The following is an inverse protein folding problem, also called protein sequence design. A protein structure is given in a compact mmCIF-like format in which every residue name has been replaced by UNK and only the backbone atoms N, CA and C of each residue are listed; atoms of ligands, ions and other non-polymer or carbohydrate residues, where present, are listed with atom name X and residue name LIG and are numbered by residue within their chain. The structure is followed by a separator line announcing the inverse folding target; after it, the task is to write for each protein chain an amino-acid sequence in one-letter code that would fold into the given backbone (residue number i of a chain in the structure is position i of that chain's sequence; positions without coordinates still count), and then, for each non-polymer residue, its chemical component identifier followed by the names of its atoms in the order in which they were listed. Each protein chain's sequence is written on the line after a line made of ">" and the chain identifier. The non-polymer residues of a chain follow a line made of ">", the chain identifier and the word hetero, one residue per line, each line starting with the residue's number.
data_IF_102388303471
#
_entry.id   IF_102388303471
#
_cell.length_a   1.000
_cell.length_b   1.000
_cell.length_c   1.000
_cell.angle_alpha   90.00
_cell.angle_beta   90.00
_cell.angle_gamma   90.00
#
_symmetry.space_group_name_H-M   'P 1'
#
loop_
_entity.id
_entity.type
_entity.pdbx_description
1 polymer ?
#
# COMPACT_ATOMS: atom_id res chain seq x y z
N UNK A 1 -57.66 98.68 -76.51
CA UNK A 1 -59.32 99.64 -75.59
C UNK A 1 -58.96 98.28 -74.79
N UNK A 2 -58.39 98.98 -73.55
CA UNK A 2 -58.89 98.58 -72.17
C UNK A 2 -58.98 99.88 -71.18
N UNK A 3 -60.02 100.23 -70.99
CA UNK A 3 -60.03 101.93 -70.09
C UNK A 3 -59.41 102.21 -69.24
N UNK A 4 -58.12 102.82 -69.01
CA UNK A 4 -57.42 103.07 -67.72
C UNK A 4 -58.26 103.14 -66.36
N UNK A 5 -58.78 102.28 -65.45
CA UNK A 5 -59.80 102.94 -64.41
C UNK A 5 -59.26 104.06 -63.64
N UNK A 6 -58.01 103.95 -63.29
CA UNK A 6 -57.16 104.88 -62.92
C UNK A 6 -57.37 106.27 -63.62
N UNK A 7 -57.22 106.25 -64.80
CA UNK A 7 -57.52 107.83 -65.75
C UNK A 7 -58.91 107.97 -65.65
N UNK A 8 -59.86 107.01 -65.36
CA UNK A 8 -61.36 107.60 -65.34
C UNK A 8 -61.80 108.10 -63.93
N UNK A 9 -61.06 107.52 -62.94
CA UNK A 9 -60.83 108.12 -61.23
C UNK A 9 -60.41 109.40 -61.29
N UNK A 10 -59.33 109.78 -61.91
CA UNK A 10 -58.59 110.97 -61.48
C UNK A 10 -59.24 112.05 -62.33
N UNK A 11 -59.50 111.66 -63.67
CA UNK A 11 -60.43 112.78 -64.28
C UNK A 11 -61.47 112.64 -63.36
N UNK A 12 -62.88 112.05 -63.03
CA UNK A 12 -63.67 112.38 -62.00
C UNK A 12 -63.56 112.72 -60.84
N UNK A 13 -62.34 112.48 -60.43
CA UNK A 13 -62.05 112.96 -59.19
C UNK A 13 -61.59 114.91 -59.21
N UNK A 14 -60.95 115.27 -60.66
CA UNK A 14 -60.63 116.35 -60.47
C UNK A 14 -61.90 117.12 -61.31
N UNK A 15 -62.71 116.41 -61.82
CA UNK A 15 -64.10 117.46 -62.53
C UNK A 15 -64.54 117.22 -60.99
N UNK A 16 -64.49 116.21 -60.20
CA UNK A 16 -66.12 116.94 -58.89
C UNK A 16 -66.15 117.27 -57.68
N UNK A 17 -64.06 117.34 -57.77
CA UNK A 17 -63.90 117.92 -56.17
C UNK A 17 -62.72 119.44 -56.66
N UNK A 18 -62.34 119.55 -58.01
CA UNK A 18 -62.28 120.80 -58.13
C UNK A 18 -63.54 122.02 -58.01
N UNK A 19 -63.56 122.38 -56.43
CA UNK A 19 -64.62 123.69 -56.05
C UNK A 19 -63.68 124.56 -57.19
N UNK A 20 -63.67 125.28 -58.11
CA UNK A 20 -63.25 126.48 -58.51
C UNK A 20 -63.84 127.30 -57.71
N UNK A 21 -62.73 127.87 -56.83
CA UNK A 21 -62.51 129.24 -55.78
C UNK A 21 -62.80 130.58 -56.37
N UNK A 22 -63.88 130.85 -55.99
CA UNK A 22 -64.48 132.62 -57.15
C UNK A 22 -63.13 132.89 -57.02
N UNK A 23 -62.91 133.86 -58.43
CA UNK A 23 -62.09 134.69 -58.39
C UNK A 23 -62.37 136.20 -57.41
N UNK A 24 -61.74 136.27 -56.70
CA UNK A 24 -61.87 137.25 -55.54
C UNK A 24 -62.24 138.16 -56.61
N UNK A 25 -62.66 139.52 -56.67
CA UNK A 25 -62.99 140.97 -57.27
C UNK A 25 -61.94 141.79 -56.05
N UNK A 26 -60.86 141.99 -56.07
CA UNK A 26 -59.70 142.19 -55.62
C UNK A 26 -59.00 143.89 -55.56
N UNK A 27 -60.31 144.20 -56.23
CA UNK A 27 -59.84 145.79 -56.59
C UNK A 27 -60.28 146.96 -55.62
N UNK A 28 -60.67 146.66 -54.40
CA UNK A 28 -61.13 147.66 -53.41
C UNK A 28 -60.62 147.20 -51.89
N UNK A 29 -59.84 147.23 -51.55
CA UNK A 29 -59.09 146.51 -50.47
C UNK A 29 -57.79 147.28 -49.55
N UNK A 30 -57.75 147.83 -48.98
CA UNK A 30 -56.74 149.05 -48.42
C UNK A 30 -55.46 147.84 -47.81
N UNK A 31 -54.17 148.07 -48.02
CA UNK A 31 -52.87 147.51 -47.54
C UNK A 31 -52.77 146.97 -46.23
N UNK A 32 -53.52 147.50 -45.33
CA UNK A 32 -53.54 147.38 -43.67
C UNK A 32 -54.59 145.62 -43.87
N UNK A 33 -55.57 145.56 -44.74
CA UNK A 33 -56.32 144.31 -44.78
C UNK A 33 -55.42 143.10 -45.54
N UNK A 34 -55.24 143.14 -46.26
CA UNK A 34 -54.33 142.63 -46.55
C UNK A 34 -52.96 141.64 -45.90
N UNK A 35 -52.58 142.85 -45.11
CA UNK A 35 -51.58 141.96 -44.01
C UNK A 35 -52.52 141.11 -43.14
N UNK A 36 -53.58 141.09 -43.03
CA UNK A 36 -54.36 140.63 -41.91
C UNK A 36 -54.99 139.25 -42.51
N UNK A 37 -55.55 139.43 -43.73
CA UNK A 37 -55.42 138.31 -44.38
C UNK A 37 -54.32 137.06 -44.85
N UNK A 38 -53.07 137.87 -44.64
CA UNK A 38 -51.41 136.78 -44.85
C UNK A 38 -51.11 136.91 -43.38
N UNK A 39 -51.62 137.85 -42.75
CA UNK A 39 -50.99 137.00 -41.20
C UNK A 39 -52.33 135.87 -40.46
N UNK A 40 -53.33 136.10 -41.12
CA UNK A 40 -54.58 134.77 -40.75
C UNK A 40 -54.17 133.52 -41.81
N UNK A 41 -53.82 133.68 -42.73
CA UNK A 41 -53.11 132.42 -43.52
C UNK A 41 -51.72 131.99 -43.12
N UNK A 42 -50.85 132.66 -42.90
CA UNK A 42 -49.87 132.14 -41.87
C UNK A 42 -50.13 131.49 -40.76
N UNK A 43 -50.99 131.83 -39.97
CA UNK A 43 -51.70 131.55 -38.62
C UNK A 43 -52.61 129.90 -38.90
N UNK A 44 -53.11 130.16 -40.16
CA UNK A 44 -53.67 128.19 -40.70
C UNK A 44 -52.80 127.57 -41.23
N UNK A 45 -51.63 128.04 -42.03
CA UNK A 45 -50.70 127.09 -41.99
C UNK A 45 -50.09 126.69 -40.53
N UNK A 46 -49.74 127.39 -40.19
CA UNK A 46 -48.81 127.31 -38.44
C UNK A 46 -49.60 126.15 -37.78
N UNK A 47 -50.70 126.55 -38.13
CA UNK A 47 -51.80 126.00 -36.83
C UNK A 47 -52.01 124.24 -37.54
N UNK A 48 -51.98 124.23 -38.70
CA UNK A 48 -51.91 123.14 -39.84
C UNK A 48 -50.42 122.42 -39.81
N UNK A 49 -49.61 123.09 -39.37
CA UNK A 49 -48.35 122.53 -39.62
C UNK A 49 -47.77 121.97 -38.07
N UNK A 50 -48.21 122.94 -36.95
CA UNK A 50 -48.65 122.16 -35.51
C UNK A 50 -49.38 120.98 -35.42
N UNK A 51 -50.62 120.84 -36.36
CA UNK A 51 -51.56 119.62 -35.70
C UNK A 51 -50.56 118.62 -36.45
N UNK A 52 -49.66 118.41 -37.89
CA UNK A 52 -49.24 117.72 -38.57
C UNK A 52 -48.38 117.34 -37.19
N UNK A 53 -47.92 118.10 -36.97
CA UNK A 53 -45.97 117.81 -36.42
C UNK A 53 -46.57 117.17 -34.80
N UNK A 54 -48.08 117.19 -34.00
CA UNK A 54 -48.57 116.73 -33.01
C UNK A 54 -49.03 115.14 -33.52
N UNK A 55 -49.55 114.82 -34.99
CA UNK A 55 -50.03 113.83 -35.34
C UNK A 55 -48.51 112.50 -35.97
N UNK A 56 -47.87 113.48 -36.35
CA UNK A 56 -46.61 112.66 -36.61
C UNK A 56 -46.03 112.53 -35.27
N UNK A 57 -46.20 113.09 -34.53
CA UNK A 57 -45.08 112.78 -33.14
C UNK A 57 -46.36 111.35 -32.42
N UNK A 58 -47.76 111.69 -32.19
CA UNK A 58 -48.33 110.66 -31.82
C UNK A 58 -47.87 109.17 -32.71
N UNK A 59 -47.73 109.43 -34.24
CA UNK A 59 -47.62 108.39 -34.43
C UNK A 59 -46.15 107.63 -33.82
N UNK A 60 -45.39 108.74 -34.07
CA UNK A 60 -44.25 108.13 -33.83
C UNK A 60 -44.16 107.25 -32.21
N UNK A 61 -44.84 108.11 -31.55
CA UNK A 61 -44.82 107.58 -29.94
C UNK A 61 -45.62 106.28 -30.10
N UNK A 62 -46.71 105.84 -31.21
CA UNK A 62 -47.23 104.75 -31.31
C UNK A 62 -46.03 103.33 -31.44
N UNK A 63 -45.36 104.07 -32.52
CA UNK A 63 -44.58 103.14 -33.84
C UNK A 63 -43.42 102.81 -32.09
N UNK A 64 -43.02 103.84 -31.56
CA UNK A 64 -41.88 103.72 -30.60
C UNK A 64 -42.44 102.49 -29.44
N UNK A 65 -43.53 102.77 -29.09
CA UNK A 65 -44.42 101.70 -27.63
C UNK A 65 -44.64 100.02 -28.76
N UNK A 66 -44.85 99.92 -29.44
CA UNK A 66 -44.44 99.01 -30.50
C UNK A 66 -43.79 98.13 -30.84
N UNK A 67 -42.47 98.84 -31.00
CA UNK A 67 -41.15 98.48 -31.00
C UNK A 67 -40.84 98.09 -29.73
N UNK A 68 -40.53 99.02 -28.51
CA UNK A 68 -40.96 98.33 -27.10
C UNK A 68 -41.72 96.94 -27.08
N UNK A 69 -43.13 96.97 -27.43
CA UNK A 69 -43.73 95.71 -27.01
C UNK A 69 -42.86 94.60 -27.41
N UNK A 70 -42.66 94.70 -28.84
CA UNK A 70 -41.89 93.74 -30.03
C UNK A 70 -40.62 93.54 -29.04
N UNK A 71 -39.74 93.77 -28.73
CA UNK A 71 -38.55 93.74 -28.08
C UNK A 71 -38.96 93.17 -26.63
N UNK A 72 -39.74 93.48 -26.41
CA UNK A 72 -40.07 92.66 -24.47
C UNK A 72 -40.24 91.17 -25.47
N UNK A 73 -41.36 91.33 -25.94
CA UNK A 73 -42.16 89.73 -26.67
C UNK A 73 -40.78 88.77 -26.95
N UNK A 74 -39.88 89.42 -27.66
CA UNK A 74 -38.77 88.96 -28.32
C UNK A 74 -37.97 88.09 -26.79
N UNK A 75 -37.76 89.24 -26.21
CA UNK A 75 -37.46 88.97 -25.13
C UNK A 75 -37.40 87.41 -24.08
N UNK A 76 -38.66 87.53 -24.15
CA UNK A 76 -39.32 86.74 -23.38
C UNK A 76 -39.25 85.59 -24.25
N UNK A 77 -39.98 85.54 -25.40
CA UNK A 77 -39.76 84.69 -26.16
C UNK A 77 -38.30 83.78 -26.24
N UNK A 78 -36.80 84.24 -26.28
CA UNK A 78 -35.75 83.63 -26.08
C UNK A 78 -35.78 83.21 -24.94
N UNK A 79 -35.63 83.97 -23.73
CA UNK A 79 -35.95 83.43 -22.11
C UNK A 79 -36.85 82.43 -22.01
N UNK A 80 -37.86 81.98 -22.86
CA UNK A 80 -38.61 80.68 -22.91
C UNK A 80 -38.06 79.84 -23.54
N UNK A 81 -37.45 79.86 -24.27
CA UNK A 81 -37.03 78.72 -24.95
C UNK A 81 -35.50 78.28 -24.62
N UNK A 82 -34.79 79.41 -23.81
CA UNK A 82 -34.12 79.13 -23.05
C UNK A 82 -33.94 78.38 -21.62
N UNK A 83 -35.37 78.00 -21.20
CA UNK A 83 -35.80 78.07 -20.19
C UNK A 83 -36.17 75.99 -20.77
N UNK A 84 -37.44 76.48 -21.84
CA UNK A 84 -37.43 74.88 -22.36
C UNK A 84 -36.56 73.83 -23.23
N UNK A 85 -35.27 74.68 -23.42
CA UNK A 85 -34.12 73.51 -23.77
C UNK A 85 -33.35 73.41 -22.41
N UNK A 86 -33.29 74.23 -21.27
CA UNK A 86 -32.93 73.58 -19.93
C UNK A 86 -33.75 72.70 -19.62
N UNK A 87 -35.12 72.77 -19.87
CA UNK A 87 -36.12 71.61 -19.49
C UNK A 87 -36.05 70.12 -19.87
N UNK A 88 -35.81 70.74 -21.09
CA UNK A 88 -35.47 69.07 -22.00
C UNK A 88 -34.38 68.59 -21.83
N UNK A 89 -33.41 68.99 -21.50
CA UNK A 89 -32.01 68.27 -21.02
C UNK A 89 -32.08 68.32 -19.85
N UNK A 90 -32.89 68.35 -18.56
CA UNK A 90 -32.88 67.99 -17.54
C UNK A 90 -34.11 66.79 -17.40
N UNK A 91 -34.37 66.55 -18.45
CA UNK A 91 -35.84 65.69 -18.42
C UNK A 91 -35.54 64.46 -18.77
N UNK A 92 -34.20 64.86 -20.24
CA UNK A 92 -33.57 63.50 -21.11
C UNK A 92 -32.79 62.73 -19.95
N UNK A 93 -32.24 63.73 -19.15
CA UNK A 93 -31.26 63.50 -17.75
C UNK A 93 -31.93 62.29 -16.93
N UNK A 94 -32.70 62.79 -16.21
CA UNK A 94 -33.77 62.53 -15.80
C UNK A 94 -34.23 60.72 -16.23
N UNK A 95 -34.65 61.33 -17.49
CA UNK A 95 -34.98 59.68 -18.24
C UNK A 95 -34.14 58.45 -18.61
N UNK A 96 -33.14 59.13 -18.67
CA UNK A 96 -31.61 58.67 -18.62
C UNK A 96 -30.73 58.04 -17.78
N UNK A 97 -30.92 58.77 -16.52
CA UNK A 97 -30.47 58.07 -14.93
C UNK A 97 -31.42 57.03 -14.76
N UNK A 98 -33.34 57.57 -14.95
CA UNK A 98 -33.89 56.10 -14.78
C UNK A 98 -33.98 54.98 -15.13
N UNK A 99 -33.95 55.19 -16.80
CA UNK A 99 -33.36 53.90 -17.72
C UNK A 99 -32.13 52.95 -16.62
N UNK A 100 -30.82 54.23 -17.02
CA UNK A 100 -29.62 53.34 -16.05
C UNK A 100 -30.17 52.50 -15.10
N UNK A 101 -30.68 53.14 -13.96
CA UNK A 101 -31.44 52.59 -12.65
C UNK A 101 -32.38 51.57 -12.88
N UNK A 102 -32.59 51.30 -13.79
CA UNK A 102 -33.60 50.37 -14.15
C UNK A 102 -32.79 49.14 -14.99
N UNK A 103 -32.06 49.42 -15.52
CA UNK A 103 -31.16 48.17 -16.17
C UNK A 103 -30.46 47.44 -15.27
N UNK A 104 -29.24 48.42 -14.10
CA UNK A 104 -28.58 48.04 -13.42
C UNK A 104 -29.54 47.25 -12.18
N UNK A 105 -30.35 47.49 -11.84
CA UNK A 105 -31.66 46.55 -11.57
C UNK A 105 -31.58 45.28 -11.47
N UNK A 106 -31.80 45.28 -12.94
CA UNK A 106 -32.26 44.24 -14.09
C UNK A 106 -31.38 42.87 -13.60
N UNK A 107 -30.27 43.75 -13.90
CA UNK A 107 -28.83 43.08 -14.04
C UNK A 107 -28.46 42.48 -12.48
N UNK A 108 -28.87 43.19 -11.72
CA UNK A 108 -28.23 43.07 -9.98
C UNK A 108 -29.63 41.78 -9.77
N UNK A 109 -30.47 42.01 -10.14
CA UNK A 109 -31.58 40.51 -10.01
C UNK A 109 -31.08 39.21 -10.58
N UNK A 110 -30.99 39.31 -11.75
CA UNK A 110 -30.33 38.06 -12.58
C UNK A 110 -29.13 37.35 -12.10
N UNK A 111 -28.18 38.44 -11.39
CA UNK A 111 -26.85 38.26 -10.41
C UNK A 111 -27.44 37.40 -9.22
N UNK A 112 -28.46 37.71 -8.35
CA UNK A 112 -29.29 37.18 -7.29
C UNK A 112 -30.08 35.89 -7.38
N UNK A 113 -30.66 35.79 -8.64
CA UNK A 113 -31.60 34.76 -9.44
C UNK A 113 -30.29 33.77 -9.58
N UNK A 114 -29.11 33.74 -10.18
CA UNK A 114 -28.30 32.69 -10.12
C UNK A 114 -27.77 32.40 -8.78
N UNK A 115 -27.25 33.17 -7.96
CA UNK A 115 -26.85 32.87 -7.06
C UNK A 115 -27.75 32.11 -6.14
N UNK A 116 -29.13 32.46 -6.02
CA UNK A 116 -30.58 31.52 -5.02
C UNK A 116 -30.12 30.29 -5.41
N UNK A 117 -30.28 30.09 -7.23
CA UNK A 117 -30.14 28.86 -7.77
C UNK A 117 -29.24 27.99 -7.32
N UNK A 118 -27.62 28.24 -7.51
CA UNK A 118 -26.63 27.91 -6.76
C UNK A 118 -26.93 27.27 -5.20
N UNK A 119 -27.37 28.19 -4.81
CA UNK A 119 -27.37 27.79 -3.15
C UNK A 119 -28.44 26.81 -2.86
N UNK A 120 -29.84 26.75 -3.28
CA UNK A 120 -31.14 26.12 -3.81
C UNK A 120 -30.37 24.22 -3.69
N UNK A 121 -29.43 24.32 -5.16
CA UNK A 121 -28.60 23.17 -5.37
C UNK A 121 -28.18 22.57 -4.25
N UNK A 122 -27.12 23.57 -3.78
CA UNK A 122 -26.19 23.09 -2.54
C UNK A 122 -27.09 22.65 -1.11
N UNK A 123 -28.16 23.03 -1.13
CA UNK A 123 -29.42 23.00 -0.13
C UNK A 123 -29.40 20.96 0.09
N UNK A 124 -29.95 21.35 -1.23
CA UNK A 124 -30.64 20.17 -1.87
C UNK A 124 -29.41 18.71 -1.64
N UNK A 125 -28.26 19.25 -2.39
CA UNK A 125 -26.69 18.21 -2.37
C UNK A 125 -26.63 17.73 -1.12
N UNK A 126 -26.29 19.12 0.28
CA UNK A 126 -26.08 18.76 1.58
C UNK A 126 -27.15 18.02 2.23
N UNK A 127 -28.62 18.16 2.32
CA UNK A 127 -29.64 17.14 2.82
C UNK A 127 -29.56 15.95 2.20
N UNK A 128 -29.47 15.63 0.85
CA UNK A 128 -29.29 14.11 0.95
C UNK A 128 -27.59 13.64 1.19
N UNK A 129 -26.42 14.22 1.29
CA UNK A 129 -25.35 14.04 2.29
C UNK A 129 -25.78 13.75 4.02
N UNK A 130 -26.59 14.40 4.38
CA UNK A 130 -27.18 14.76 5.23
C UNK A 130 -27.67 13.59 5.89
N UNK A 131 -29.06 12.98 4.69
CA UNK A 131 -29.78 11.60 5.27
C UNK A 131 -28.93 10.69 4.87
N UNK A 132 -27.58 10.40 4.47
CA UNK A 132 -27.45 9.72 3.86
C UNK A 132 -25.97 9.11 5.39
N UNK A 133 -25.93 10.38 5.95
CA UNK A 133 -25.12 10.15 7.35
C UNK A 133 -25.97 9.62 8.05
N UNK A 134 -26.89 10.21 8.24
CA UNK A 134 -28.53 9.92 9.58
C UNK A 134 -28.42 8.40 9.20
N UNK A 135 -29.08 7.92 8.17
CA UNK A 135 -29.00 6.25 7.62
C UNK A 135 -27.94 5.65 8.66
N UNK A 136 -26.76 6.42 8.34
CA UNK A 136 -25.40 5.22 8.83
C UNK A 136 -25.37 5.47 10.07
N UNK A 137 -25.29 6.22 10.52
CA UNK A 137 -25.99 6.52 12.07
C UNK A 137 -26.48 5.53 12.58
N UNK A 138 -27.69 5.95 12.34
CA UNK A 138 -28.93 4.96 12.82
C UNK A 138 -28.49 2.96 12.99
N UNK A 139 -28.27 2.99 11.56
CA UNK A 139 -27.56 1.32 11.75
C UNK A 139 -26.66 1.16 12.62
N UNK A 140 -25.64 2.45 13.04
CA UNK A 140 -24.47 1.91 14.00
C UNK A 140 -24.72 2.20 15.01
N UNK A 141 -26.00 2.71 15.53
CA UNK A 141 -26.31 3.43 16.54
C UNK A 141 -26.60 1.56 17.80
N UNK A 142 -26.43 0.72 17.26
CA UNK A 142 -27.02 -0.39 17.75
C UNK A 142 -26.13 -1.46 18.49
N UNK A 143 -24.67 -0.89 17.76
CA UNK A 143 -23.29 -1.32 18.18
C UNK A 143 -22.81 -0.21 20.18
N UNK A 144 -23.08 1.01 19.35
CA UNK A 144 -23.38 1.67 20.52
C UNK A 144 -23.50 1.47 21.52
N UNK A 145 -24.80 1.48 21.52
CA UNK A 145 -26.07 0.81 22.21
C UNK A 145 -25.21 -0.56 23.43
N UNK A 146 -24.87 -1.40 22.31
CA UNK A 146 -24.63 -2.58 22.68
C UNK A 146 -23.13 -2.48 23.74
N UNK A 147 -22.03 -1.47 23.30
CA UNK A 147 -21.02 -1.46 23.98
C UNK A 147 -21.53 -0.53 25.13
N UNK A 148 -22.10 0.36 25.12
CA UNK A 148 -22.26 1.23 26.54
C UNK A 148 -23.30 -0.01 27.43
N UNK A 149 -24.29 -1.12 27.05
CA UNK A 149 -24.62 -2.26 27.90
C UNK A 149 -23.02 -2.82 28.60
N UNK A 150 -22.20 -3.32 27.85
CA UNK A 150 -21.03 -3.88 28.08
C UNK A 150 -20.17 -3.05 28.87
N UNK A 151 -20.03 -1.81 28.64
CA UNK A 151 -19.69 -1.04 29.70
C UNK A 151 -20.48 -0.71 31.06
N UNK A 152 -21.59 -0.92 31.01
CA UNK A 152 -22.21 -1.00 32.31
C UNK A 152 -22.23 -2.07 33.15
N UNK A 153 -22.18 -3.50 32.46
CA UNK A 153 -22.18 -4.82 32.74
C UNK A 153 -20.74 -5.00 33.65
N UNK A 154 -20.09 -3.86 33.67
CA UNK A 154 -18.68 -4.06 33.90
C UNK A 154 -17.48 -3.01 34.22
N UNK A 155 -17.43 -3.19 35.95
CA UNK A 155 -17.17 -2.38 36.32
C UNK A 155 -15.45 -1.84 36.46
N UNK A 156 -14.89 -2.65 35.44
CA UNK A 156 -13.79 -2.46 35.20
C UNK A 156 -12.90 -1.29 34.56
N UNK A 157 -13.78 -0.89 33.65
CA UNK A 157 -14.13 0.12 32.15
C UNK A 157 -14.83 1.09 32.44
N UNK A 158 -14.48 2.86 32.44
CA UNK A 158 -14.74 3.35 32.61
C UNK A 158 -15.11 4.20 31.13
N UNK A 159 -14.72 3.97 30.35
CA UNK A 159 -14.99 4.19 29.06
C UNK A 159 -14.98 3.15 27.78
N UNK A 160 -16.18 3.39 26.92
CA UNK A 160 -15.93 1.93 25.72
C UNK A 160 -14.86 1.78 24.80
N UNK A 161 -14.04 3.33 25.17
CA UNK A 161 -12.57 3.35 24.20
C UNK A 161 -11.40 2.51 24.94
N UNK A 162 -11.60 2.03 26.42
CA UNK A 162 -10.48 1.80 26.79
C UNK A 162 -10.87 -0.09 27.16
N UNK A 163 -12.00 -0.64 26.88
CA UNK A 163 -12.45 -1.94 25.85
C UNK A 163 -12.08 -1.93 24.61
N UNK A 164 -12.23 -1.42 23.96
CA UNK A 164 -11.17 -1.33 22.85
C UNK A 164 -10.15 -1.59 22.54
N UNK A 165 -9.02 -0.67 23.52
CA UNK A 165 -7.91 -0.57 23.82
C UNK A 165 -7.55 -1.74 23.87
N UNK A 166 -8.06 -2.24 25.19
CA UNK A 166 -7.95 -3.65 25.82
C UNK A 166 -8.07 -4.93 24.72
N UNK A 167 -9.02 -5.04 24.08
CA UNK A 167 -9.19 -5.89 22.86
C UNK A 167 -8.12 -5.58 21.99
N UNK A 168 -8.12 -4.51 21.64
CA UNK A 168 -6.66 -4.45 20.56
C UNK A 168 -5.73 -5.11 21.24
N UNK A 169 -5.19 -4.65 22.38
CA UNK A 169 -3.78 -5.41 22.74
C UNK A 169 -4.04 -6.70 23.03
N UNK A 170 -5.44 -7.49 23.33
CA UNK A 170 -4.98 -9.17 23.34
C UNK A 170 -5.50 -9.49 22.51
N UNK A 171 -5.99 -9.24 20.80
CA UNK A 171 -5.66 -9.59 19.51
C UNK A 171 -4.51 -9.46 19.26
N UNK A 172 -3.24 -8.20 19.50
CA UNK A 172 -2.28 -8.11 19.45
C UNK A 172 -1.78 -9.45 19.62
N UNK A 173 -1.61 -9.72 21.06
CA UNK A 173 -0.95 -10.84 21.79
C UNK A 173 -1.50 -11.85 22.00
N UNK A 174 -2.72 -11.80 21.23
CA UNK A 174 -2.69 -13.63 20.69
C UNK A 174 -2.04 -14.13 19.38
N UNK A 175 -1.93 -12.97 18.50
CA UNK A 175 -1.51 -13.14 16.81
C UNK A 175 0.24 -13.34 17.01
N UNK A 176 1.07 -12.90 18.08
CA UNK A 176 2.20 -12.79 18.56
C UNK A 176 2.47 -13.78 19.28
N UNK A 177 1.26 -14.75 20.45
CA UNK A 177 1.74 -16.00 20.88
C UNK A 177 1.22 -17.18 19.63
N UNK A 178 0.35 -17.06 18.46
CA UNK A 178 0.50 -17.97 17.71
C UNK A 178 1.44 -17.95 16.90
N UNK A 179 1.62 -16.91 16.34
CA UNK A 179 3.08 -17.07 15.58
C UNK A 179 4.84 -17.49 16.20
N UNK A 180 4.57 -17.28 18.04
CA UNK A 180 5.60 -17.90 18.63
C UNK A 180 5.43 -19.86 19.08
N UNK A 181 4.96 -19.62 19.22
CA UNK A 181 3.77 -21.43 19.16
C UNK A 181 3.92 -22.04 17.60
N UNK A 182 3.82 -21.47 16.92
CA UNK A 182 4.44 -21.85 15.50
C UNK A 182 6.21 -22.15 15.72
N UNK A 183 6.58 -21.35 15.92
CA UNK A 183 8.42 -21.21 15.47
C UNK A 183 8.32 -21.93 16.44
N UNK A 184 7.93 -22.58 17.92
CA UNK A 184 8.10 -23.23 18.66
C UNK A 184 8.02 -24.79 18.15
N UNK A 185 6.65 -25.04 17.38
CA UNK A 185 6.40 -26.64 16.67
C UNK A 185 7.41 -26.94 15.76
N UNK A 186 7.71 -25.78 15.17
CA UNK A 186 9.25 -25.79 13.83
C UNK A 186 10.29 -26.50 14.54
N UNK A 187 10.99 -25.79 15.31
CA UNK A 187 11.93 -26.52 16.42
C UNK A 187 11.77 -27.84 17.00
N UNK A 188 10.65 -27.57 17.74
CA UNK A 188 10.62 -29.36 18.53
C UNK A 188 10.15 -30.17 17.07
N UNK A 189 9.40 -30.16 15.89
CA UNK A 189 9.77 -30.82 14.83
C UNK A 189 11.29 -31.06 13.90
N UNK A 190 11.70 -29.48 13.92
CA UNK A 190 13.16 -30.19 13.66
C UNK A 190 13.77 -31.15 14.50
N UNK A 191 14.12 -30.90 15.83
CA UNK A 191 15.07 -31.41 17.25
C UNK A 191 14.39 -33.10 17.16
N UNK A 192 12.70 -33.46 17.00
CA UNK A 192 12.35 -34.69 16.49
C UNK A 192 13.12 -35.45 15.47
N UNK A 193 13.35 -34.19 14.37
CA UNK A 193 13.69 -34.91 13.03
C UNK A 193 15.04 -35.29 13.70
N UNK A 194 15.85 -34.70 14.07
CA UNK A 194 17.71 -34.84 14.84
C UNK A 194 17.41 -36.04 15.74
N UNK A 195 16.81 -36.56 16.56
CA UNK A 195 16.41 -37.01 17.47
C UNK A 195 16.42 -38.17 16.30
N UNK A 196 15.49 -38.83 15.67
CA UNK A 196 15.22 -39.85 14.76
C UNK A 196 16.39 -40.17 13.66
N UNK A 197 16.74 -39.39 13.58
CA UNK A 197 17.83 -39.71 12.55
C UNK A 197 19.33 -40.38 13.00
N UNK A 198 19.50 -39.87 15.07
CA UNK A 198 20.53 -39.96 15.13
C UNK A 198 20.03 -41.68 16.13
N UNK A 199 19.14 -41.80 16.24
CA UNK A 199 18.58 -42.86 16.96
C UNK A 199 18.55 -44.14 15.86
N UNK A 200 18.68 -43.89 14.74
CA UNK A 200 18.42 -45.00 13.65
C UNK A 200 20.18 -45.04 13.05
N UNK A 201 21.00 -44.24 12.84
CA UNK A 201 22.71 -44.13 12.82
C UNK A 201 23.33 -44.83 14.18
N UNK A 202 22.83 -44.98 15.37
CA UNK A 202 23.39 -45.37 16.36
C UNK A 202 22.66 -46.94 16.22
N UNK A 203 21.32 -47.01 16.18
CA UNK A 203 21.08 -48.35 15.96
C UNK A 203 21.78 -49.02 14.30
N UNK A 204 22.46 -48.41 13.26
CA UNK A 204 22.68 -49.33 12.63
C UNK A 204 24.30 -49.61 13.25
N UNK A 205 25.04 -48.58 14.24
CA UNK A 205 26.07 -49.16 14.71
C UNK A 205 26.15 -50.32 15.59
N UNK A 206 24.98 -50.44 16.25
CA UNK A 206 25.01 -50.76 17.05
C UNK A 206 24.36 -52.70 16.51
N UNK A 207 23.77 -52.62 15.09
CA UNK A 207 23.81 -53.57 14.40
C UNK A 207 25.02 -54.19 13.49
N UNK A 208 26.24 -53.17 12.89
CA UNK A 208 27.46 -53.11 12.63
C UNK A 208 28.16 -54.18 14.05
N UNK A 209 28.13 -53.64 15.12
CA UNK A 209 29.05 -54.45 16.29
C UNK A 209 28.50 -55.97 16.50
N UNK A 210 27.03 -55.91 16.18
CA UNK A 210 26.93 -57.47 16.66
C UNK A 210 26.98 -58.21 15.92
N UNK A 211 27.19 -57.64 14.64
CA UNK A 211 27.65 -58.39 13.28
C UNK A 211 29.33 -58.38 13.68
N UNK A 212 30.11 -58.03 13.96
CA UNK A 212 31.03 -58.21 14.27
C UNK A 212 31.63 -59.09 15.62
N UNK A 213 31.09 -58.99 16.78
CA UNK A 213 30.63 -59.92 18.23
C UNK A 213 30.34 -61.18 17.55
N UNK A 214 29.16 -61.66 16.62
CA UNK A 214 29.24 -62.89 15.89
C UNK A 214 30.04 -63.68 14.68
N UNK A 215 30.54 -62.84 14.27
CA UNK A 215 31.80 -63.19 13.43
C UNK A 215 33.43 -63.70 14.19
N UNK A 216 33.57 -63.02 15.35
CA UNK A 216 34.88 -62.90 16.20
C UNK A 216 34.65 -64.28 16.87
N UNK A 217 33.01 -64.33 18.04
CA UNK A 217 32.57 -65.57 18.61
C UNK A 217 32.29 -66.21 17.65
N UNK A 218 32.12 -66.62 16.32
CA UNK A 218 32.67 -67.93 15.64
C UNK A 218 34.19 -68.64 15.13
N UNK A 219 34.27 -67.49 15.06
CA UNK A 219 36.43 -67.61 15.33
C UNK A 219 37.05 -68.19 16.52
N UNK A 220 36.53 -67.68 17.37
CA UNK A 220 36.67 -68.59 18.69
C UNK A 220 36.03 -69.55 19.01
N UNK A 221 34.95 -69.84 18.36
CA UNK A 221 34.43 -71.35 18.65
C UNK A 221 35.18 -72.40 17.72
N UNK A 222 35.82 -71.67 16.18
CA UNK A 222 36.53 -72.55 15.69
C UNK A 222 37.66 -72.59 16.08
N UNK A 223 38.61 -71.92 16.61
CA UNK A 223 39.16 -71.96 17.16
C UNK A 223 39.88 -72.76 18.53
N UNK A 224 38.96 -72.41 19.34
CA UNK A 224 38.73 -73.54 20.31
C UNK A 224 37.87 -75.18 19.92
N UNK A 225 37.56 -75.53 18.79
CA UNK A 225 37.24 -76.46 18.53
C UNK A 225 38.57 -77.35 17.97
N UNK A 226 39.32 -76.43 17.08
CA UNK A 226 40.79 -77.16 16.90
C UNK A 226 42.27 -77.24 17.88
N UNK A 227 41.44 -76.06 19.26
CA UNK A 227 42.13 -76.86 20.47
C UNK A 227 42.24 -78.17 20.60
N UNK A 228 40.87 -78.42 21.10
CA UNK A 228 40.24 -79.89 21.99
C UNK A 228 40.64 -80.78 20.94
N UNK A 229 40.75 -80.59 19.75
CA UNK A 229 40.87 -81.73 18.48
C UNK A 229 42.49 -82.00 19.17
N UNK A 230 43.20 -81.10 19.02
CA UNK A 230 44.72 -81.45 19.06
C UNK A 230 44.98 -81.99 20.39
N UNK A 231 44.37 -81.46 21.57
CA UNK A 231 44.68 -81.76 22.82
C UNK A 231 44.43 -82.99 23.14
N UNK A 232 43.60 -83.30 22.55
CA UNK A 232 43.12 -84.74 22.51
C UNK A 232 43.76 -86.10 21.86
N UNK A 233 44.39 -85.51 21.03
CA UNK A 233 45.44 -86.06 19.86
C UNK A 233 46.82 -86.02 20.87
N UNK A 234 47.11 -85.11 21.75
CA UNK A 234 48.26 -84.75 22.40
C UNK A 234 47.88 -86.00 23.54
N UNK A 235 47.02 -85.99 23.70
CA UNK A 235 46.87 -86.83 25.19
C UNK A 235 46.78 -88.39 24.67
N UNK A 236 46.34 -88.89 23.73
CA UNK A 236 46.50 -90.10 23.31
C UNK A 236 47.97 -90.64 22.25
N UNK A 237 48.83 -89.15 21.93
CA UNK A 237 49.88 -89.53 21.90
C UNK A 237 50.82 -89.54 23.00
N UNK A 238 50.82 -89.11 24.31
CA UNK A 238 51.41 -89.01 25.56
C UNK A 238 50.81 -90.30 26.41
N UNK A 239 49.83 -90.50 26.50
CA UNK A 239 49.24 -91.67 27.07
C UNK A 239 50.08 -93.03 26.12
N UNK A 240 49.85 -93.07 24.89
CA UNK A 240 50.80 -93.86 24.52
C UNK A 240 51.89 -94.59 24.47
N UNK A 241 52.83 -93.07 24.70
CA UNK A 241 54.38 -92.99 24.99
C UNK A 241 53.95 -93.31 26.86
N UNK A 242 53.22 -93.49 27.40
CA UNK A 242 53.62 -93.76 29.07
C UNK A 242 53.45 -95.11 28.60
N UNK A 243 52.32 -95.79 27.65
CA UNK A 243 52.50 -97.25 27.83
C UNK A 243 53.39 -97.76 27.49
N UNK A 244 53.60 -97.23 26.24
CA UNK A 244 55.45 -98.08 25.79
C UNK A 244 56.63 -97.79 26.96
N UNK A 245 56.79 -96.89 27.48
CA UNK A 245 57.46 -96.74 28.65
C UNK A 245 57.52 -97.46 29.67
N UNK A 246 56.25 -97.77 30.28
CA UNK A 246 55.91 -98.84 30.84
C UNK A 246 56.40 -100.43 30.51
N UNK A 247 56.03 -100.58 29.51
CA UNK A 247 56.35 -101.82 28.80
C UNK A 247 57.47 -101.56 28.72
N UNK A 248 58.39 -100.89 27.92
CA UNK A 248 60.28 -101.30 28.29
C UNK A 248 60.56 -101.02 29.17
N UNK A 249 60.57 -100.40 30.25
CA UNK A 249 60.61 -100.32 31.71
C UNK A 249 60.55 -101.82 32.69
N UNK A 250 59.39 -102.71 32.16
CA UNK A 250 58.93 -104.39 32.45
C UNK A 250 60.21 -104.97 31.48
N UNK A 251 60.22 -104.62 30.18
CA UNK A 251 61.53 -105.68 29.75
C UNK A 251 62.71 -105.69 30.35
N UNK A 252 62.96 -104.81 30.49
CA UNK A 252 64.14 -104.41 31.15
C UNK A 252 64.34 -104.81 32.75
N UNK A 253 63.22 -104.86 33.40
CA UNK A 253 63.46 -105.55 34.62
C UNK A 253 63.12 -106.76 34.59
N UNK A 254 62.11 -107.34 34.07
CA UNK A 254 62.46 -108.70 33.53
C UNK A 254 63.69 -109.41 33.25
N UNK A 255 64.03 -108.98 32.09
CA UNK A 255 65.33 -109.06 31.40
C UNK A 255 66.78 -109.53 32.44
N UNK A 256 66.90 -108.26 33.63
CA UNK A 256 67.67 -107.81 33.92
C UNK A 256 67.10 -109.18 35.35
N UNK A 257 66.28 -109.50 35.47
CA UNK A 257 65.98 -110.07 36.92
C UNK A 257 66.28 -111.57 36.31
N UNK A 258 65.99 -112.35 35.01
CA UNK A 258 66.97 -113.41 34.26
C UNK A 258 67.98 -113.66 34.55
N UNK A 259 68.98 -112.37 33.80
CA UNK A 259 70.19 -112.53 34.13
C UNK A 259 71.18 -112.75 34.81
N UNK A 260 70.33 -111.72 36.16
CA UNK A 260 70.41 -112.19 37.81
C UNK A 260 70.30 -113.70 38.16
N UNK A 261 69.09 -114.60 37.17
CA UNK A 261 69.46 -116.09 37.58
C UNK A 261 70.44 -117.00 36.85
N UNK A 262 70.50 -116.26 35.88
CA UNK A 262 71.58 -117.03 34.86
C UNK A 262 72.89 -116.65 35.69
N UNK A 263 73.43 -115.77 36.19
CA UNK A 263 74.47 -115.25 37.20
C UNK A 263 74.66 -116.31 37.92
N UNK A 264 73.59 -115.81 38.88
CA UNK A 264 73.59 -117.26 39.96
C UNK A 264 73.86 -118.46 39.86
N UNK A 265 73.06 -119.08 38.76
CA UNK A 265 73.30 -120.58 38.01
C UNK A 265 74.94 -120.88 37.92
N UNK A 266 75.41 -119.76 36.99
CA UNK A 266 76.62 -120.34 36.34
C UNK A 266 78.14 -119.55 37.97
N UNK A 267 77.77 -119.23 39.17
CA UNK A 267 78.58 -118.67 39.79
C UNK A 267 79.20 -117.09 39.76
N UNK A 268 79.09 -116.94 38.95
CA UNK A 268 79.93 -115.83 38.09
C UNK A 268 79.31 -114.38 38.31
N UNK A 269 79.93 -113.22 38.98
CA UNK A 269 79.69 -112.03 39.42
C UNK A 269 80.42 -111.08 38.21
N UNK A 270 79.47 -111.35 37.09
CA UNK A 270 79.43 -111.02 35.78
C UNK A 270 78.01 -109.21 36.29
N UNK A 271 78.97 -108.08 36.32
CA UNK A 271 78.39 -106.87 36.68
C UNK A 271 77.72 -105.92 35.26
N UNK A 272 76.66 -106.54 34.86
CA UNK A 272 76.30 -105.90 33.73
C UNK A 272 74.98 -104.57 34.10
N UNK A 273 75.59 -103.17 33.57
CA UNK A 273 74.55 -102.32 34.43
C UNK A 273 72.99 -102.42 33.93
N UNK A 274 72.26 -101.89 34.77
CA UNK A 274 71.09 -102.11 34.66
C UNK A 274 70.20 -101.82 33.13
N UNK A 275 70.88 -100.30 32.49
CA UNK A 275 70.79 -100.03 31.51
C UNK A 275 70.95 -100.88 30.29
N UNK A 276 72.10 -101.73 29.87
CA UNK A 276 72.14 -102.79 29.03
C UNK A 276 71.77 -103.50 28.54
N UNK A 277 70.14 -103.16 28.65
CA UNK A 277 69.32 -104.54 27.89
C UNK A 277 69.85 -105.34 26.82
N UNK A 278 70.18 -105.29 25.91
CA UNK A 278 70.97 -105.52 25.19
C UNK A 278 71.34 -106.90 25.69
N UNK A 279 73.08 -106.45 26.43
CA UNK A 279 73.91 -107.36 26.81
C UNK A 279 73.59 -108.42 27.56
N UNK A 280 72.54 -108.31 28.52
CA UNK A 280 71.56 -108.71 29.25
C UNK A 280 71.49 -110.18 28.78
N UNK A 281 70.67 -109.53 27.78
CA UNK A 281 69.96 -110.69 26.90
C UNK A 281 70.66 -111.55 25.84
N UNK A 282 72.00 -110.62 25.22
CA UNK A 282 73.10 -112.01 25.08
C UNK A 282 73.56 -112.87 25.64
N UNK A 283 73.73 -112.43 27.22
CA UNK A 283 74.43 -113.62 27.59
C UNK A 283 73.22 -114.27 28.50
N UNK A 284 71.89 -114.14 28.61
CA UNK A 284 71.06 -115.06 28.54
C UNK A 284 70.89 -115.84 27.83
N UNK A 285 70.66 -115.49 26.28
CA UNK A 285 70.92 -116.37 25.35
C UNK A 285 71.82 -117.62 25.06
N UNK A 286 73.00 -116.90 25.49
CA UNK A 286 74.39 -117.67 25.46
C UNK A 286 74.02 -119.00 26.08
N UNK A 287 73.74 -118.48 27.52
CA UNK A 287 73.64 -119.68 28.62
C UNK A 287 72.52 -120.62 28.12
N UNK A 288 71.34 -119.78 27.58
CA UNK A 288 70.34 -121.22 27.52
C UNK A 288 70.73 -121.99 25.98
N UNK A 289 71.45 -121.41 25.15
CA UNK A 289 72.24 -121.71 24.08
C UNK A 289 72.82 -123.21 24.36
N UNK A 290 74.04 -122.49 25.26
CA UNK A 290 74.91 -123.92 26.39
C UNK A 290 74.05 -124.55 26.80
N UNK A 291 72.62 -124.30 27.44
CA UNK A 291 72.27 -125.48 28.43
C UNK A 291 71.56 -126.29 27.22
N UNK A 292 70.86 -125.95 26.14
CA UNK A 292 70.25 -126.45 24.75
C UNK A 292 71.17 -127.40 24.25
N UNK A 293 72.68 -127.44 24.13
CA UNK A 293 73.57 -127.78 23.37
C UNK A 293 73.67 -128.66 24.39
N UNK A 294 74.08 -128.60 25.56
CA UNK A 294 74.35 -129.81 26.57
C UNK A 294 73.22 -130.61 26.45
N UNK A 295 72.01 -130.17 26.57
CA UNK A 295 71.05 -131.40 26.68
C UNK A 295 70.16 -132.10 25.34
N UNK A 296 70.69 -131.29 24.37
CA UNK A 296 70.69 -131.82 23.09
C UNK A 296 71.66 -133.05 22.61
N UNK A 297 73.08 -132.64 23.43
CA UNK A 297 73.97 -133.68 23.32
C UNK A 297 73.86 -134.67 24.81
N UNK A 298 72.82 -134.70 25.16
CA UNK A 298 72.84 -135.44 26.72
C UNK A 298 71.62 -136.52 25.64
N UNK A 299 70.50 -136.12 25.07
CA UNK A 299 69.94 -136.73 24.05
C UNK A 299 70.20 -137.10 23.25
N UNK A 300 71.29 -136.83 22.81
CA UNK A 300 71.92 -138.04 21.61
C UNK A 300 72.90 -139.26 22.10
N UNK A 301 73.49 -138.75 22.91
CA UNK A 301 73.81 -139.68 23.87
C UNK A 301 73.09 -140.62 24.59
N UNK A 302 71.75 -140.42 24.40
CA UNK A 302 70.77 -141.91 25.13
C UNK A 302 70.10 -142.60 24.13
N UNK A 303 70.21 -141.80 22.80
CA UNK A 303 69.49 -141.96 21.63
C UNK A 303 71.12 -142.53 21.23
N UNK A 304 72.39 -142.66 21.28
CA UNK A 304 73.77 -143.24 20.92
C UNK A 304 73.57 -144.72 21.65
N UNK A 305 73.18 -144.31 23.05
CA UNK A 305 73.25 -145.65 24.11
C UNK A 305 71.85 -147.04 23.56
N UNK A 306 71.33 -146.58 22.81
CA UNK A 306 69.69 -147.25 22.63
C UNK A 306 69.81 -148.34 21.48
N UNK A 307 70.99 -148.30 20.65
CA UNK A 307 70.99 -148.90 19.02
C UNK A 307 72.28 -149.73 18.11
N UNK A 308 72.66 -150.60 19.68
CA UNK A 308 73.02 -152.28 19.46
C UNK A 308 73.24 -152.95 20.57
N UNK A 309 73.18 -154.19 20.77
CA UNK A 309 73.98 -155.13 21.57
C UNK A 309 75.23 -155.36 21.16
#
# INVERSE_FOLDING_TARGET
>A
MTVNLEDYFRSTFEDKLLVKMPEREDDHLTPATRLLEKRREMAEVEQALTAQKEEFQMKMESLQQRREELERKEHQLKESLLKFDKFLKENDSKRARAIKKAQDERELRRSKEKDIGRLQDDIERLSKERGRYQKKLEKNSIFQKYMERVQESTDEFSEIREIIGRYDTLVATHVDLMKRDLKNQDAIEEEKGRLVKFTEEKNNEILSYNNQLAQLQTRLDQAQSKAVKWESKWTHIQNTAAKKTLLLGRIKIATHNLFQLVNKHLKQQATVPLENTALQLDKIQMFIQDLSQITTEIKRVEAAGQGNP
#
